data_IF_279387676836
#
_entry.id   IF_279387676836
#
_cell.length_a   1.000
_cell.length_b   1.000
_cell.length_c   1.000
_cell.angle_alpha   90.00
_cell.angle_beta   90.00
_cell.angle_gamma   90.00
#
_symmetry.space_group_name_H-M   'P 1'
#
loop_
_entity.id
_entity.type
_entity.pdbx_description
1 polymer ?
#
# COMPACT_ATOMS: atom_id res chain seq x y z
N UNK A 1 -5.93 0.56 15.26
CA UNK A 1 -6.22 -0.32 14.60
C UNK A 1 -7.49 0.32 13.26
N UNK A 2 -6.98 1.32 12.96
CA UNK A 2 -7.29 1.99 11.89
C UNK A 2 -7.34 0.81 10.44
N UNK A 3 -6.36 0.62 10.58
CA UNK A 3 -5.45 -0.34 9.15
C UNK A 3 -6.12 -1.58 8.58
N UNK A 4 -6.52 -1.86 9.83
CA UNK A 4 -7.70 -3.08 9.89
C UNK A 4 -9.29 -2.70 8.95
N UNK A 5 -9.72 -2.06 9.34
CA UNK A 5 -11.17 -1.39 8.92
C UNK A 5 -10.43 -0.77 7.72
N UNK A 6 -9.47 0.02 7.66
CA UNK A 6 -9.04 0.42 6.02
C UNK A 6 -9.52 -0.52 4.94
N UNK A 7 -8.25 -2.12 5.63
CA UNK A 7 -7.92 -3.06 4.75
C UNK A 7 -9.36 -3.70 4.35
N UNK A 8 -10.54 -4.29 5.55
CA UNK A 8 -11.28 -4.84 5.32
C UNK A 8 -12.06 -4.44 4.30
N UNK A 9 -12.73 -2.80 4.79
CA UNK A 9 -13.51 -1.98 4.04
C UNK A 9 -13.20 -1.99 2.51
N UNK A 10 -11.77 -1.57 2.08
CA UNK A 10 -11.17 -1.81 0.40
C UNK A 10 -11.38 -3.00 -0.22
N UNK A 11 -10.77 -4.30 0.63
CA UNK A 11 -10.93 -5.33 -0.32
C UNK A 11 -12.29 -5.96 -0.18
N UNK A 12 -13.43 -5.32 0.30
CA UNK A 12 -14.57 -5.85 0.33
C UNK A 12 -15.20 -4.96 -0.84
N UNK A 13 -14.89 -3.58 -0.97
CA UNK A 13 -15.63 -2.70 -1.80
C UNK A 13 -14.77 -2.76 -3.46
N UNK A 14 -13.99 -3.30 -3.16
CA UNK A 14 -12.96 -2.99 -4.66
C UNK A 14 -14.02 -4.31 -5.94
N UNK A 15 -13.74 -5.35 -5.27
CA UNK A 15 -14.40 -6.36 -6.17
C UNK A 15 -16.26 -6.57 -6.45
N UNK A 16 -16.80 -5.65 -5.37
CA UNK A 16 -18.47 -5.45 -6.07
C UNK A 16 -18.20 -4.03 -7.04
N UNK A 17 -17.33 -2.96 -7.02
CA UNK A 17 -17.28 -2.06 -7.56
C UNK A 17 -16.61 -2.48 -9.19
N UNK A 18 -16.08 -3.13 -9.37
CA UNK A 18 -15.17 -3.93 -10.25
C UNK A 18 -16.27 -4.75 -11.10
N UNK A 19 -17.18 -5.60 -10.44
CA UNK A 19 -18.35 -6.44 -10.97
C UNK A 19 -19.39 -5.45 -11.93
N UNK A 20 -19.94 -4.57 -11.29
CA UNK A 20 -21.05 -3.27 -11.78
C UNK A 20 -20.44 -2.37 -12.49
N UNK A 21 -19.22 -2.20 -12.33
CA UNK A 21 -18.78 -0.40 -12.99
C UNK A 21 -17.29 -1.00 -13.86
N UNK A 22 -16.97 -2.10 -13.72
CA UNK A 22 -15.58 -2.42 -14.53
C UNK A 22 -14.40 -1.94 -13.27
N UNK A 23 -12.93 -2.36 -13.93
CA UNK A 23 -11.86 -2.61 -13.82
C UNK A 23 -11.17 -1.07 -13.71
N UNK A 24 -11.63 0.03 -14.68
CA UNK A 24 -11.72 1.60 -14.79
C UNK A 24 -12.07 2.36 -13.83
N UNK A 25 -13.08 1.77 -13.46
CA UNK A 25 -13.97 2.41 -12.39
C UNK A 25 -13.30 2.55 -10.90
N UNK A 26 -12.82 1.46 -10.89
CA UNK A 26 -12.44 0.83 -9.20
C UNK A 26 -11.23 1.43 -9.36
N UNK A 27 -10.20 1.50 -10.37
CA UNK A 27 -8.65 1.79 -10.27
C UNK A 27 -8.95 3.45 -10.01
N UNK A 28 -9.62 4.42 -10.94
CA UNK A 28 -10.34 5.73 -10.45
C UNK A 28 -10.62 5.94 -9.25
N UNK A 29 -11.14 5.33 -8.28
CA UNK A 29 -11.81 5.45 -7.18
C UNK A 29 -10.84 5.36 -6.17
N UNK A 30 -9.91 4.27 -6.70
CA UNK A 30 -8.55 4.06 -5.42
C UNK A 30 -7.64 5.60 -5.41
N UNK A 31 -7.47 5.99 -6.64
CA UNK A 31 -6.63 7.14 -7.08
C UNK A 31 -7.52 8.40 -6.46
N UNK A 32 -8.75 8.80 -6.53
CA UNK A 32 -9.70 9.59 -5.45
C UNK A 32 -9.64 9.42 -3.97
N UNK A 33 -9.73 8.02 -3.35
CA UNK A 33 -9.24 7.70 -1.84
C UNK A 33 -8.24 8.53 -1.18
N UNK A 34 -6.62 8.15 -2.06
CA UNK A 34 -5.58 8.52 -2.27
C UNK A 34 -5.58 10.56 -2.02
N UNK A 35 -6.00 10.90 -2.94
CA UNK A 35 -6.29 12.18 -3.16
C UNK A 35 -6.65 13.20 -1.57
N UNK A 36 -8.13 12.41 -1.44
CA UNK A 36 -9.05 12.54 -0.11
C UNK A 36 -7.97 12.25 0.80
N UNK A 37 -7.05 11.26 0.75
CA UNK A 37 -5.99 10.90 2.07
C UNK A 37 -5.06 12.50 2.13
N UNK A 38 -4.61 13.11 0.68
CA UNK A 38 -3.71 13.89 0.73
C UNK A 38 -4.12 15.37 1.18
N UNK A 39 -5.62 15.36 1.24
CA UNK A 39 -6.19 16.70 1.25
C UNK A 39 -6.33 16.60 3.19
N UNK A 40 -6.86 15.48 3.66
CA UNK A 40 -7.03 15.64 4.97
C UNK A 40 -5.53 15.48 5.58
N UNK A 41 -4.57 15.35 5.06
CA UNK A 41 -3.13 14.96 6.15
C UNK A 41 -2.79 16.77 6.04
N UNK A 42 -3.11 17.93 4.75
CA UNK A 42 -2.71 18.99 4.74
C UNK A 42 -3.43 19.69 5.28
N UNK A 43 -4.63 19.63 5.41
CA UNK A 43 -5.73 19.97 6.35
C UNK A 43 -4.90 19.95 7.91
N UNK A 44 -4.59 18.92 8.52
CA UNK A 44 -4.52 18.74 9.63
C UNK A 44 -2.88 18.23 10.08
N UNK A 45 -2.16 18.98 8.85
CA UNK A 45 -0.59 18.95 8.96
C UNK A 45 -0.13 20.25 10.13
N UNK A 46 -0.94 21.20 10.60
CA UNK A 46 -0.79 21.96 11.28
C UNK A 46 -0.29 21.14 12.84
N UNK A 47 -1.75 20.10 13.25
CA UNK A 47 -1.58 19.12 14.76
C UNK A 47 -0.46 18.25 14.64
N UNK A 48 0.20 17.80 13.35
CA UNK A 48 1.26 16.73 13.24
C UNK A 48 2.66 17.36 13.02
N UNK A 49 2.68 18.37 13.01
CA UNK A 49 3.93 19.49 13.16
C UNK A 49 4.77 19.35 14.41
N UNK A 50 4.35 18.85 15.50
CA UNK A 50 5.37 19.17 17.25
C UNK A 50 5.67 17.60 17.22
N UNK A 51 5.17 16.63 15.79
CA UNK A 51 5.30 15.06 16.76
C UNK A 51 5.93 14.79 15.38
N UNK A 52 7.11 14.90 15.48
CA UNK A 52 8.29 14.52 14.70
C UNK A 52 9.80 14.38 14.97
N UNK A 53 10.14 13.03 14.46
CA UNK A 53 11.49 12.65 14.89
C UNK A 53 12.84 13.92 13.99
N UNK A 54 13.88 13.77 14.93
CA UNK A 54 15.13 14.71 14.29
C UNK A 54 15.04 15.12 12.71
N UNK A 55 15.11 13.96 12.26
CA UNK A 55 14.91 14.15 10.42
C UNK A 55 13.75 14.56 9.95
N UNK A 56 12.84 14.88 10.61
CA UNK A 56 11.38 15.53 10.30
C UNK A 56 12.11 17.45 10.09
N UNK A 57 12.53 17.51 10.99
CA UNK A 57 13.20 18.91 11.03
C UNK A 57 14.60 19.49 10.20
N UNK A 58 15.06 18.84 9.55
CA UNK A 58 16.27 18.78 8.71
C UNK A 58 15.36 19.03 7.77
N UNK A 59 15.87 19.98 6.74
CA UNK A 59 15.63 20.98 5.51
C UNK A 59 15.52 19.55 4.30
N UNK A 60 14.56 19.38 3.59
CA UNK A 60 14.23 18.25 2.72
C UNK A 60 15.35 18.38 1.45
N UNK A 61 16.24 17.06 1.30
CA UNK A 61 17.11 16.74 0.49
C UNK A 61 16.58 17.29 -1.00
N UNK A 62 16.58 18.32 -1.95
CA UNK A 62 15.56 18.53 -3.19
C UNK A 62 16.27 17.24 -3.96
N UNK A 63 17.65 17.04 -4.29
CA UNK A 63 18.18 15.64 -4.79
C UNK A 63 17.53 14.57 -4.10
N UNK A 64 17.07 14.21 -3.14
CA UNK A 64 16.33 12.71 -3.07
C UNK A 64 15.15 13.17 -3.11
N UNK A 65 14.98 14.26 -3.07
CA UNK A 65 12.71 14.78 -3.77
C UNK A 65 12.86 14.60 -5.19
N UNK A 66 13.52 14.85 -5.69
CA UNK A 66 13.63 14.92 -7.15
C UNK A 66 13.73 13.35 -7.49
N UNK A 67 15.02 12.70 -6.99
CA UNK A 67 15.30 11.09 -7.42
C UNK A 67 13.46 10.69 -7.39
N UNK A 68 12.97 10.98 -5.87
CA UNK A 68 11.50 9.73 -5.94
C UNK A 68 10.76 10.21 -6.65
N UNK A 69 10.34 11.62 -6.95
CA UNK A 69 9.79 12.11 -8.00
C UNK A 69 9.64 11.34 -9.17
N UNK A 70 10.86 10.83 -9.58
CA UNK A 70 11.60 10.92 -11.16
C UNK A 70 10.96 9.18 -10.97
N UNK A 71 11.23 8.14 -9.94
CA UNK A 71 11.14 6.86 -9.80
C UNK A 71 9.57 7.03 -9.36
N UNK A 72 8.79 7.51 -9.02
CA UNK A 72 7.16 7.74 -9.11
C UNK A 72 6.85 7.54 -10.56
N UNK A 73 7.25 8.87 -11.82
CA UNK A 73 7.08 9.07 -12.66
C UNK A 73 7.26 7.89 -14.10
N UNK A 74 8.70 7.11 -13.31
CA UNK A 74 9.05 5.95 -13.96
C UNK A 74 8.07 4.66 -14.05
N UNK A 75 7.62 4.25 -12.53
CA UNK A 75 6.60 3.48 -11.58
C UNK A 75 5.55 3.60 -12.52
N UNK A 76 4.99 4.50 -12.49
CA UNK A 76 3.68 5.30 -13.20
C UNK A 76 3.62 4.62 -14.82
N UNK A 77 4.85 4.92 -15.46
CA UNK A 77 4.83 4.36 -16.87
C UNK A 77 4.41 2.68 -17.02
N UNK A 78 5.33 2.24 -16.20
CA UNK A 78 5.84 0.90 -15.98
C UNK A 78 5.11 -0.10 -15.82
N UNK A 79 3.90 1.00 -14.78
CA UNK A 79 2.22 0.36 -14.16
C UNK A 79 1.37 0.21 -15.13
N UNK A 80 1.65 1.58 -16.06
CA UNK A 80 0.31 1.76 -17.44
C UNK A 80 0.84 0.56 -18.70
N UNK A 81 1.75 0.38 -18.51
CA UNK A 81 2.44 -0.55 -19.47
C UNK A 81 2.22 -1.52 -19.19
N UNK A 82 2.27 -2.49 -18.29
CA UNK A 82 1.73 -3.27 -17.76
C UNK A 82 0.51 -3.66 -17.69
N UNK A 83 -0.40 -2.90 -17.35
CA UNK A 83 -2.28 -2.49 -17.62
C UNK A 83 -2.61 -2.93 -19.35
N UNK A 84 -1.88 -2.19 -20.20
CA UNK A 84 -1.94 -2.37 -21.59
C UNK A 84 -1.61 -3.76 -21.55
N UNK A 85 -0.84 -4.47 -21.30
CA UNK A 85 -0.45 -5.88 -21.95
C UNK A 85 -0.97 -6.76 -21.01
N UNK A 86 -2.04 -7.14 -20.95
CA UNK A 86 -3.18 -7.76 -20.05
C UNK A 86 -2.76 -9.57 -19.93
N UNK A 87 -2.11 -10.21 -21.11
CA UNK A 87 -1.40 -11.22 -20.65
C UNK A 87 -0.21 -11.28 -20.16
N UNK A 88 0.69 -10.10 -20.17
CA UNK A 88 1.57 -10.12 -18.99
C UNK A 88 1.18 -10.06 -17.45
N UNK A 89 0.44 -9.18 -17.90
CA UNK A 89 -0.24 -8.76 -16.33
C UNK A 89 -0.43 -10.13 -15.66
N UNK A 90 -1.74 -10.90 -16.05
CA UNK A 90 -2.04 -12.43 -15.43
C UNK A 90 -1.14 -13.38 -15.36
N UNK A 91 0.04 -13.51 -16.05
CA UNK A 91 1.05 -13.91 -15.81
C UNK A 91 2.02 -13.51 -14.70
N UNK A 92 2.03 -12.15 -14.58
CA UNK A 92 2.63 -11.76 -12.96
C UNK A 92 1.76 -11.71 -11.95
N UNK A 93 0.96 -11.66 -12.40
CA UNK A 93 -0.39 -11.84 -10.73
C UNK A 93 -0.07 -13.01 -10.08
N UNK A 94 0.00 -14.24 -11.32
CA UNK A 94 0.23 -15.81 -10.71
C UNK A 94 1.66 -15.62 -9.96
N UNK A 95 2.20 -15.57 -10.28
CA UNK A 95 3.82 -15.21 -10.03
C UNK A 95 4.00 -14.70 -8.58
N UNK A 96 3.66 -13.52 -8.47
CA UNK A 96 3.24 -12.70 -7.42
C UNK A 96 2.25 -13.62 -6.20
N UNK A 97 1.35 -13.70 -6.54
CA UNK A 97 0.79 -14.68 -5.57
C UNK A 97 1.34 -16.07 -5.28
N UNK A 98 2.00 -17.07 -5.66
CA UNK A 98 2.61 -17.64 -5.88
C UNK A 98 3.60 -17.33 -4.77
N UNK A 99 4.85 -16.20 -5.06
CA UNK A 99 5.72 -16.05 -3.85
C UNK A 99 5.46 -15.41 -2.48
N UNK A 100 3.75 -14.76 -2.59
CA UNK A 100 3.49 -14.19 -1.35
C UNK A 100 3.14 -15.22 -0.76
N UNK A 101 2.23 -16.25 -1.30
CA UNK A 101 1.74 -17.27 -0.72
C UNK A 101 2.87 -17.64 0.29
N UNK A 102 4.75 -18.36 -0.17
CA UNK A 102 5.74 -18.90 -0.20
C UNK A 102 6.11 -18.44 0.71
N UNK A 103 6.34 -16.83 0.79
CA UNK A 103 6.60 -16.04 1.95
C UNK A 103 5.69 -16.27 2.99
N UNK A 104 4.70 -15.85 3.11
CA UNK A 104 3.74 -16.23 4.51
C UNK A 104 3.39 -17.43 4.82
N UNK A 105 3.61 -18.42 4.46
CA UNK A 105 3.98 -20.28 4.48
C UNK A 105 5.61 -19.89 5.61
N UNK A 106 6.33 -19.63 4.81
CA UNK A 106 8.00 -19.27 5.59
C UNK A 106 7.88 -18.66 6.64
N UNK A 107 7.40 -17.33 6.60
CA UNK A 107 7.05 -16.70 7.52
C UNK A 107 6.04 -17.27 9.67
N UNK A 108 4.98 -18.24 8.72
CA UNK A 108 4.30 -18.88 9.75
C UNK A 108 5.57 -20.16 9.93
N UNK A 109 6.24 -20.81 9.64
CA UNK A 109 6.92 -22.05 9.79
C UNK A 109 8.03 -20.97 10.47
N UNK A 110 8.59 -20.05 10.45
CA UNK A 110 9.70 -19.51 11.27
C UNK A 110 8.82 -18.88 12.71
N UNK A 111 7.89 -18.96 12.84
CA UNK A 111 6.75 -18.90 14.18
C UNK A 111 6.25 -20.06 14.77
N UNK A 112 6.65 -21.04 13.80
CA UNK A 112 6.56 -22.34 14.75
C UNK A 112 7.69 -22.86 15.64
N UNK A 113 8.50 -22.27 15.32
CA UNK A 113 10.34 -22.09 16.15
C UNK A 113 9.40 -22.10 17.60
N UNK A 114 8.98 -23.07 18.95
CA UNK A 114 8.28 -22.89 20.02
C UNK A 114 9.55 -21.72 20.85
N UNK A 115 9.45 -20.46 20.40
CA UNK A 115 10.38 -19.07 21.18
C UNK A 115 8.70 -18.46 21.53
N UNK A 116 7.96 -18.48 22.72
CA UNK A 116 7.14 -17.42 23.17
C UNK A 116 5.61 -17.32 23.15
N UNK A 117 4.65 -18.70 23.21
CA UNK A 117 3.58 -18.47 23.94
C UNK A 117 3.16 -17.31 25.00
N UNK A 118 3.95 -16.45 25.67
CA UNK A 118 3.69 -15.74 26.51
C UNK A 118 3.66 -14.14 26.10
N UNK A 119 3.47 -13.50 24.64
CA UNK A 119 3.06 -12.23 24.50
C UNK A 119 1.99 -11.86 23.40
N UNK A 120 1.36 -12.63 23.58
CA UNK A 120 -0.08 -12.73 22.48
C UNK A 120 -1.27 -12.07 22.96
N UNK A 121 -1.34 -11.90 24.50
CA UNK A 121 -2.47 -11.28 25.25
C UNK A 121 -2.08 -10.09 25.81
N UNK A 122 -1.26 -9.17 25.55
CA UNK A 122 -1.16 -7.93 25.96
C UNK A 122 -1.45 -6.74 24.50
N UNK A 123 -1.86 -6.85 23.39
CA UNK A 123 -2.18 -6.27 21.95
C UNK A 123 -3.37 -6.35 21.34
N UNK A 124 -4.56 -6.92 22.20
CA UNK A 124 -5.66 -6.97 21.91
C UNK A 124 -6.07 -6.05 22.56
#
# INVERSE_FOLDING_TARGET
MSINIGSLLSLSLAPVIADKFGYAVTYNLCGAGLIVALLVYFACRGMVKNIGSEPDHKPLRFRNLLLVLLGTVVMIFLCAWLMHNVKIANLMLIVLSIVVTIFFFREAFRLDKPAAIKCSWRLF
#
